data_IF_198617084322
#
_entry.id   IF_198617084322
#
_cell.length_a   1.000
_cell.length_b   1.000
_cell.length_c   1.000
_cell.angle_alpha   90.00
_cell.angle_beta   90.00
_cell.angle_gamma   90.00
#
_symmetry.space_group_name_H-M   'P 1'
#
loop_
_entity.id
_entity.type
_entity.pdbx_description
1 polymer ?
#
# COMPACT_ATOMS: atom_id res chain seq x y z
N UNK A 1 -3.92 -7.17 3.20
CA UNK A 1 -3.13 -7.71 4.78
C UNK A 1 -1.93 -6.92 4.53
N UNK A 2 -1.23 -6.15 5.31
CA UNK A 2 0.28 -5.42 5.64
C UNK A 2 0.47 -6.34 6.86
N UNK A 3 1.72 -7.00 6.63
CA UNK A 3 2.43 -7.53 7.54
C UNK A 3 3.51 -6.41 8.14
N UNK A 4 3.22 -6.03 9.43
CA UNK A 4 4.07 -5.68 9.80
C UNK A 4 5.41 -6.39 10.58
N UNK A 5 5.11 -7.76 10.79
CA UNK A 5 6.34 -8.37 11.20
C UNK A 5 7.54 -8.50 10.15
N UNK A 6 7.29 -7.95 8.96
CA UNK A 6 8.50 -8.16 8.09
C UNK A 6 8.83 -6.93 7.30
N UNK A 7 8.00 -5.86 8.13
CA UNK A 7 8.00 -4.53 7.75
C UNK A 7 10.20 -3.94 7.90
N UNK A 8 10.10 -2.89 6.95
CA UNK A 8 10.88 -2.00 7.30
C UNK A 8 11.11 -0.58 7.62
N UNK A 9 11.74 0.12 8.35
CA UNK A 9 11.65 1.40 8.32
C UNK A 9 12.78 1.92 7.87
N UNK A 10 12.99 2.52 6.98
CA UNK A 10 14.36 3.37 6.16
C UNK A 10 15.08 2.44 5.58
N UNK A 11 14.80 1.26 5.67
CA UNK A 11 15.27 -0.16 4.43
C UNK A 11 16.04 -0.65 5.41
N UNK A 12 15.67 -0.35 6.71
CA UNK A 12 16.35 -1.51 8.07
C UNK A 12 15.10 -2.00 8.57
N UNK A 13 15.50 -3.54 8.84
CA UNK A 13 14.13 -4.54 9.89
C UNK A 13 13.67 -3.47 10.60
N UNK A 14 12.61 -3.67 11.10
CA UNK A 14 11.64 -2.76 12.12
C UNK A 14 10.54 -3.09 12.34
N UNK A 15 10.16 -3.99 13.10
CA UNK A 15 8.80 -4.53 13.27
C UNK A 15 7.55 -3.08 13.56
N UNK A 16 6.36 -3.16 12.78
CA UNK A 16 5.41 -2.32 12.48
C UNK A 16 3.88 -3.41 13.28
N UNK A 17 3.13 -2.70 13.13
CA UNK A 17 1.81 -3.21 13.47
C UNK A 17 1.72 -3.95 12.60
N UNK A 18 1.05 -4.94 12.17
CA UNK A 18 0.16 -5.59 11.26
C UNK A 18 -0.98 -5.34 10.81
N UNK A 19 -1.77 -4.73 9.86
CA UNK A 19 -2.65 -4.40 9.39
C UNK A 19 -3.57 -4.99 8.60
N UNK A 20 -4.77 -5.60 8.88
CA UNK A 20 -5.73 -6.07 8.05
C UNK A 20 -7.05 -5.39 8.02
N UNK A 21 -7.44 -5.75 6.83
CA UNK A 21 -8.60 -4.49 6.54
C UNK A 21 -9.09 -5.43 5.24
N UNK A 22 -10.13 -5.24 4.86
CA UNK A 22 -11.50 -6.03 4.04
C UNK A 22 -11.65 -4.75 2.81
N UNK A 23 -11.35 -5.24 1.66
CA UNK A 23 -11.43 -4.06 0.84
C UNK A 23 -12.54 -4.31 -0.50
N UNK A 24 -13.64 -3.54 -0.97
CA UNK A 24 -14.41 -3.69 -2.03
C UNK A 24 -13.31 -2.88 -3.21
N UNK A 25 -12.85 -4.10 -4.05
CA UNK A 25 -12.48 -3.04 -5.68
C UNK A 25 -13.29 -3.05 -6.50
N UNK A 26 -13.53 -1.58 -7.36
CA UNK A 26 -14.49 -1.85 -8.21
C UNK A 26 -12.97 -1.04 -9.23
N UNK A 27 -12.91 -1.87 -10.55
CA UNK A 27 -12.58 -1.85 -11.53
C UNK A 27 -12.30 -1.82 -12.76
N UNK A 28 -12.29 -0.83 -13.88
CA UNK A 28 -12.41 -0.98 -15.48
C UNK A 28 -11.23 -1.11 -15.98
N UNK A 29 -11.08 -1.55 -16.88
CA UNK A 29 -9.91 -1.68 -18.36
C UNK A 29 -10.34 -0.83 -19.43
N UNK A 30 -9.57 -0.38 -20.28
CA UNK A 30 -9.36 -0.06 -21.88
C UNK A 30 -9.41 -0.81 -22.58
N UNK A 31 -9.24 -0.86 -24.24
CA UNK A 31 -8.90 -1.92 -24.64
C UNK A 31 -7.01 -2.04 -24.73
N UNK A 32 -6.90 -1.09 -24.35
CA UNK A 32 -5.05 -1.20 -24.80
C UNK A 32 -4.55 -1.31 -22.86
N UNK A 33 -4.92 -1.98 -22.05
CA UNK A 33 -5.26 -2.56 -20.80
C UNK A 33 -5.16 -1.35 -20.01
N UNK A 34 -4.98 -0.35 -19.59
CA UNK A 34 -5.06 0.43 -18.66
C UNK A 34 -6.38 0.09 -17.79
N UNK A 35 -6.07 0.35 -16.92
CA UNK A 35 -7.32 0.03 -16.21
C UNK A 35 -7.33 1.09 -14.75
N UNK A 36 -8.12 1.76 -14.55
CA UNK A 36 -8.76 2.37 -13.50
C UNK A 36 -9.68 1.77 -12.29
N UNK A 37 -10.01 2.06 -11.10
CA UNK A 37 -10.61 1.65 -10.40
C UNK A 37 -11.06 2.12 -8.83
N UNK A 38 -11.58 2.05 -7.93
CA UNK A 38 -11.92 2.41 -6.55
C UNK A 38 -11.76 1.52 -5.85
N UNK A 39 -11.15 1.29 -5.02
CA UNK A 39 -10.82 0.77 -3.60
C UNK A 39 -11.84 1.58 -2.70
N UNK A 40 -12.46 0.35 -1.68
CA UNK A 40 -13.21 1.44 -0.63
C UNK A 40 -13.02 0.32 0.13
N UNK A 41 -11.90 0.94 1.41
CA UNK A 41 -12.27 0.01 3.10
C UNK A 41 -12.82 -0.07 4.01
N UNK A 42 -13.45 -1.25 4.40
CA UNK A 42 -13.92 -1.08 6.22
C UNK A 42 -13.27 -0.08 7.20
N UNK A 43 -12.05 0.26 7.10
CA UNK A 43 -11.39 1.05 7.69
C UNK A 43 -11.90 2.29 7.40
N UNK A 44 -12.80 2.85 6.32
CA UNK A 44 -13.95 3.99 6.18
C UNK A 44 -12.97 4.88 5.69
N UNK A 45 -11.62 4.36 4.59
CA UNK A 45 -11.25 5.55 3.42
C UNK A 45 -11.61 4.71 1.94
N UNK A 46 -11.48 5.52 1.42
CA UNK A 46 -11.27 5.35 -0.25
C UNK A 46 -10.34 5.62 -1.16
N UNK A 47 -10.14 5.12 -1.96
CA UNK A 47 -8.93 5.39 -3.09
C UNK A 47 -9.08 5.00 -4.56
N UNK A 48 -8.26 6.16 -5.43
CA UNK A 48 -8.61 5.50 -6.92
C UNK A 48 -7.47 4.34 -6.70
N UNK A 49 -7.62 3.15 -7.45
CA UNK A 49 -6.61 2.22 -8.08
C UNK A 49 -6.24 2.63 -9.59
N UNK A 50 -5.19 2.52 -10.10
CA UNK A 50 -4.86 2.62 -11.15
C UNK A 50 -3.60 1.28 -11.86
N UNK A 51 -3.43 1.09 -12.63
CA UNK A 51 -2.62 0.06 -13.53
C UNK A 51 -2.67 0.25 -14.95
N UNK A 52 -1.17 0.60 -15.35
CA UNK A 52 -0.97 1.38 -16.61
C UNK A 52 -0.74 0.20 -17.85
N UNK A 53 -0.93 -1.24 -17.09
CA UNK A 53 -0.29 -2.33 -17.71
C UNK A 53 -1.54 -3.68 -17.78
N UNK A 54 -2.21 -3.16 -17.18
CA UNK A 54 -3.30 -4.56 -16.04
C UNK A 54 -2.45 -5.57 -15.76
N UNK A 55 -1.10 -5.50 -15.36
CA UNK A 55 -0.36 -6.45 -14.35
C UNK A 55 -0.28 -5.68 -12.93
N UNK A 56 0.02 -4.57 -12.66
CA UNK A 56 0.91 -3.93 -11.68
C UNK A 56 -0.05 -3.16 -11.25
N UNK A 57 -0.84 -3.47 -9.86
CA UNK A 57 -1.92 -2.19 -9.56
C UNK A 57 -1.43 -1.52 -8.32
N UNK A 58 -1.57 -0.12 -8.18
CA UNK A 58 -1.37 0.82 -7.58
C UNK A 58 -2.48 1.64 -7.03
N UNK A 59 -2.53 1.98 -5.64
CA UNK A 59 -3.50 2.37 -4.74
C UNK A 59 -2.98 3.45 -3.85
N UNK A 60 -3.13 4.80 -4.29
CA UNK A 60 -2.41 5.60 -3.37
C UNK A 60 -3.31 6.60 -2.75
N UNK A 61 -3.25 7.13 -1.13
CA UNK A 61 -3.72 7.75 -0.38
C UNK A 61 -3.06 8.48 0.35
N UNK A 62 -3.28 9.92 0.60
CA UNK A 62 -2.59 10.86 2.14
C UNK A 62 -3.11 10.26 3.52
N UNK A 63 -1.82 10.49 4.48
CA UNK A 63 -2.29 9.88 5.73
C UNK A 63 -2.34 11.68 6.37
N UNK A 64 -2.96 12.47 6.75
CA UNK A 64 -2.82 13.52 7.25
C UNK A 64 -1.74 13.75 8.64
N UNK A 65 -2.11 12.80 9.60
CA UNK A 65 -1.07 12.95 11.03
C UNK A 65 -0.30 11.71 10.93
N UNK A 66 0.43 10.82 9.97
CA UNK A 66 0.59 9.66 10.12
C UNK A 66 2.16 9.79 10.95
N UNK A 67 3.06 10.73 10.71
CA UNK A 67 4.29 10.60 11.53
C UNK A 67 3.91 11.54 12.75
N UNK A 68 4.04 10.53 13.94
CA UNK A 68 4.45 11.95 15.18
C UNK A 68 5.45 12.12 15.39
N UNK A 69 5.84 13.32 15.35
CA UNK A 69 7.65 13.80 16.02
C UNK A 69 7.54 13.85 17.62
N UNK A 70 8.72 13.59 18.24
CA UNK A 70 9.07 13.76 19.38
C UNK A 70 8.37 14.41 20.66
N UNK A 71 7.83 16.19 19.99
CA UNK A 71 7.45 16.92 20.21
C UNK A 71 5.87 17.11 20.25
N UNK A 72 5.46 15.84 19.69
CA UNK A 72 3.96 15.86 19.44
C UNK A 72 3.40 16.44 18.47
N UNK A 73 4.06 17.30 17.55
CA UNK A 73 2.98 17.46 16.15
C UNK A 73 3.40 16.25 15.60
N UNK A 74 2.49 16.41 14.49
CA UNK A 74 2.20 15.50 13.53
C UNK A 74 2.48 16.06 12.10
N UNK A 75 2.93 15.10 11.20
CA UNK A 75 3.37 15.01 9.67
C UNK A 75 2.75 13.86 9.01
N UNK A 76 1.77 14.82 8.12
CA UNK A 76 1.48 13.93 7.08
C UNK A 76 2.09 12.66 6.34
N UNK A 77 1.68 11.50 5.68
CA UNK A 77 2.93 10.48 5.35
C UNK A 77 1.64 10.23 3.88
N UNK A 78 2.30 9.95 2.74
CA UNK A 78 1.97 9.09 1.37
C UNK A 78 2.01 7.92 1.32
N UNK A 79 1.03 7.42 1.12
CA UNK A 79 0.65 5.58 0.91
C UNK A 79 0.41 5.18 -0.10
N UNK A 80 0.97 4.50 -0.44
CA UNK A 80 1.23 3.70 -1.76
C UNK A 80 1.26 2.04 -1.81
N UNK A 81 0.16 0.99 -1.83
CA UNK A 81 -0.03 0.17 -2.17
C UNK A 81 0.49 -0.07 -3.70
N UNK A 82 1.36 -1.14 -4.00
CA UNK A 82 1.88 -1.40 -5.46
C UNK A 82 1.69 -3.18 -5.10
N UNK A 83 1.03 -3.80 -5.77
CA UNK A 83 0.35 -5.19 -5.55
C UNK A 83 -0.06 -5.50 -7.36
N UNK A 84 0.10 -6.90 -7.54
CA UNK A 84 -0.35 -7.76 -8.88
C UNK A 84 -0.55 -9.27 -8.21
N UNK A 85 -1.06 -9.93 -9.08
CA UNK A 85 -1.33 -11.04 -8.97
C UNK A 85 -0.26 -11.94 -8.96
N UNK A 86 -0.18 -13.20 -7.99
CA UNK A 86 0.96 -14.47 -7.82
C UNK A 86 0.91 -15.43 -7.67
N UNK A 87 1.57 -16.67 -7.92
CA UNK A 87 1.66 -17.52 -7.63
C UNK A 87 2.43 -18.03 -6.26
N UNK A 88 2.25 -18.92 -5.78
CA UNK A 88 2.50 -19.57 -4.37
C UNK A 88 4.08 -19.79 -4.25
N UNK A 89 4.96 -19.24 -5.43
CA UNK A 89 6.28 -19.06 -5.53
C UNK A 89 6.59 -17.49 -5.47
N UNK A 90 5.94 -16.35 -6.10
CA UNK A 90 5.80 -15.27 -6.00
C UNK A 90 5.77 -14.94 -7.43
N UNK A 91 5.76 -15.75 -8.29
CA UNK A 91 5.52 -15.95 -9.95
C UNK A 91 4.23 -15.09 -10.49
N UNK A 92 4.38 -13.89 -11.41
CA UNK A 92 3.07 -13.36 -11.84
C UNK A 92 2.23 -14.33 -12.64
N UNK A 93 1.21 -14.47 -11.96
CA UNK A 93 0.47 -15.54 -12.58
C UNK A 93 -0.73 -14.52 -12.39
N UNK A 94 -1.45 -13.99 -13.80
CA UNK A 94 -3.46 -13.82 -14.45
C UNK A 94 -4.00 -14.52 -13.80
N UNK A 95 -5.29 -14.00 -13.26
CA UNK A 95 -6.15 -15.01 -12.99
C UNK A 95 -6.45 -15.53 -11.43
N UNK A 96 -4.60 -15.31 -10.95
CA UNK A 96 -4.86 -15.95 -9.53
C UNK A 96 -5.84 -14.86 -8.48
N UNK A 97 -6.29 -15.58 -7.25
CA UNK A 97 -6.95 -15.27 -6.16
C UNK A 97 -6.39 -14.69 -5.25
N UNK A 98 -5.28 -14.71 -5.80
CA UNK A 98 -3.59 -14.37 -4.63
C UNK A 98 -3.14 -13.27 -5.55
N UNK A 99 -2.89 -12.06 -4.64
CA UNK A 99 -2.16 -10.83 -4.95
C UNK A 99 -1.52 -10.76 -3.72
N UNK A 100 -0.43 -10.41 -4.53
CA UNK A 100 1.03 -9.62 -3.29
C UNK A 100 1.51 -8.59 -3.69
N UNK A 101 2.52 -8.07 -3.18
CA UNK A 101 3.28 -6.76 -3.30
C UNK A 101 3.57 -5.72 -2.08
N UNK A 102 3.53 -4.87 -1.84
CA UNK A 102 4.01 -3.61 -1.07
C UNK A 102 3.01 -2.53 -0.85
N UNK A 103 2.69 -2.39 0.45
CA UNK A 103 2.68 -1.18 0.94
C UNK A 103 3.63 -0.04 2.23
N UNK A 104 3.55 0.80 1.48
CA UNK A 104 4.81 1.67 1.54
C UNK A 104 4.26 3.17 1.67
N UNK A 105 4.36 3.68 3.21
CA UNK A 105 4.19 4.85 3.79
C UNK A 105 5.55 5.55 3.78
N UNK A 106 5.48 6.75 2.85
CA UNK A 106 6.48 7.76 3.37
C UNK A 106 5.91 9.27 3.69
N UNK A 107 6.55 9.68 4.41
CA UNK A 107 6.60 11.12 4.94
C UNK A 107 7.08 11.80 4.43
N UNK A 108 6.68 13.26 5.21
CA UNK A 108 7.47 14.51 4.60
C UNK A 108 8.99 14.67 4.62
N UNK A 109 9.64 15.07 3.76
CA UNK A 109 11.56 15.08 4.16
C UNK A 109 11.66 16.53 5.22
N UNK A 110 12.30 16.37 5.85
CA UNK A 110 12.55 17.78 7.08
C UNK A 110 11.25 17.19 7.96
N UNK A 111 10.73 17.06 8.32
CA UNK A 111 9.32 16.54 9.20
C UNK A 111 10.09 15.87 10.64
N UNK A 112 9.63 15.97 11.94
CA UNK A 112 10.66 15.83 13.13
C UNK A 112 12.11 16.52 12.94
N UNK A 113 12.38 17.37 12.11
CA UNK A 113 13.84 17.83 12.48
C UNK A 113 14.64 17.06 11.80
N UNK A 114 14.46 15.91 11.34
CA UNK A 114 15.57 14.85 10.58
C UNK A 114 15.25 15.01 9.26
N UNK A 115 16.36 15.79 8.10
CA UNK A 115 16.76 15.65 7.05
C UNK A 115 16.80 14.38 6.36
N UNK A 116 15.79 13.50 6.21
CA UNK A 116 15.46 12.60 5.63
C UNK A 116 14.14 12.41 5.31
N UNK A 117 13.05 11.41 4.49
CA UNK A 117 11.97 11.27 4.40
C UNK A 117 12.11 9.72 5.52
N UNK A 118 11.07 9.71 6.30
CA UNK A 118 10.37 8.45 7.12
C UNK A 118 10.08 7.81 5.78
N UNK A 119 10.61 6.54 5.91
CA UNK A 119 9.96 5.27 5.00
C UNK A 119 9.61 4.56 5.79
N UNK A 120 8.29 4.03 6.01
CA UNK A 120 7.95 2.18 5.79
C UNK A 120 7.44 1.42 4.89
N UNK A 121 8.10 0.67 4.68
CA UNK A 121 7.96 -0.95 3.78
C UNK A 121 7.21 -1.43 4.68
N UNK A 122 5.93 -2.46 4.27
CA UNK A 122 5.23 -3.67 5.10
C UNK A 122 5.08 -4.67 3.33
N UNK A 123 5.21 -5.81 3.76
CA UNK A 123 4.93 -7.00 2.73
C UNK A 123 3.36 -6.66 2.70
N UNK A 124 2.89 -6.94 1.79
CA UNK A 124 1.29 -6.68 1.46
C UNK A 124 0.86 -7.87 0.40
N UNK A 125 -0.59 -8.58 1.27
CA UNK A 125 -1.35 -9.34 0.25
C UNK A 125 -2.71 -9.20 0.57
N UNK A 126 -3.42 -9.67 -0.54
CA UNK A 126 -5.01 -9.95 -0.92
C UNK A 126 -4.90 -10.93 -1.37
N UNK A 127 -6.38 -11.40 -0.63
CA UNK A 127 -6.61 -12.31 -0.88
C UNK A 127 -8.17 -11.94 -1.02
N UNK A 128 -8.72 -13.02 -2.45
CA UNK A 128 -9.85 -12.37 -2.38
C UNK A 128 -11.01 -13.28 -2.00
N UNK A 129 -11.87 -12.60 -0.93
CA UNK A 129 -12.98 -12.92 -0.16
C UNK A 129 -14.37 -12.80 -0.76
N UNK A 130 -15.06 -13.39 -1.80
CA UNK A 130 -16.05 -13.40 -2.09
C UNK A 130 -16.36 -13.82 -3.82
#
# INVERSE_FOLDING_TARGET
>A
MSDGQFATTDYAFDDQQTVRSTWTIQSACTKDRVCGGQVTSDAGWSALARSVDGRIWKVERDLPAWQTCPDGSTSPGHQTFTFYPSDVNGVTKIGSPYLEGRDKTTGVSGACGKFKFLTIVMPFRLDRIG
#
